data_IF_583234440504
#
_entry.id   IF_583234440504
#
_cell.length_a   1.000
_cell.length_b   1.000
_cell.length_c   1.000
_cell.angle_alpha   90.00
_cell.angle_beta   90.00
_cell.angle_gamma   90.00
#
_symmetry.space_group_name_H-M   'P 1'
#
loop_
_entity.id
_entity.type
_entity.pdbx_description
1 polymer ?
#
# COMPACT_ATOMS: atom_id res chain seq x y z
N UNK A 1 18.73 -3.49 -19.55
CA UNK A 1 17.64 -3.94 -19.27
C UNK A 1 17.03 -4.48 -18.05
N UNK A 2 17.53 -3.52 -17.04
CA UNK A 2 17.40 -3.43 -15.43
C UNK A 2 16.15 -2.38 -14.93
N UNK A 3 16.02 -1.64 -15.95
CA UNK A 3 14.76 -1.03 -15.88
C UNK A 3 13.59 -0.98 -15.77
N UNK A 4 13.02 -1.78 -16.79
CA UNK A 4 12.17 -2.58 -17.36
C UNK A 4 11.47 -3.35 -15.84
N UNK A 5 12.51 -4.41 -15.53
CA UNK A 5 11.51 -4.97 -14.55
C UNK A 5 11.21 -4.24 -13.13
N UNK A 6 12.06 -3.41 -12.96
CA UNK A 6 11.93 -2.20 -11.86
C UNK A 6 10.52 -1.37 -12.07
N UNK A 7 10.10 -1.33 -13.20
CA UNK A 7 8.87 -0.36 -13.04
C UNK A 7 7.93 -1.25 -13.62
N UNK A 8 7.71 -2.89 -13.64
CA UNK A 8 6.84 -3.56 -13.93
C UNK A 8 6.21 -3.93 -12.27
N UNK A 9 7.74 -4.16 -11.26
CA UNK A 9 6.99 -4.25 -9.67
C UNK A 9 5.92 -3.11 -9.15
N UNK A 10 6.36 -1.95 -9.91
CA UNK A 10 5.98 -0.78 -8.76
C UNK A 10 4.91 -0.09 -9.55
N UNK A 11 4.34 -0.53 -10.33
CA UNK A 11 2.81 -0.37 -11.11
C UNK A 11 2.05 -0.54 -10.94
N UNK A 12 0.59 0.63 -10.60
CA UNK A 12 -0.67 0.40 -9.77
C UNK A 12 -1.44 -0.57 -10.13
N UNK A 13 -1.22 -0.73 -11.26
CA UNK A 13 -1.90 -1.75 -12.36
C UNK A 13 -1.83 -3.19 -11.89
N UNK A 14 -0.64 -3.51 -10.75
CA UNK A 14 -0.22 -5.17 -10.24
C UNK A 14 -1.35 -5.78 -9.40
N UNK A 15 -2.01 -4.63 -9.07
CA UNK A 15 -3.17 -4.81 -8.06
C UNK A 15 -4.38 -6.10 -9.22
N UNK A 16 -4.58 -5.18 -9.83
CA UNK A 16 -5.19 -6.15 -11.05
C UNK A 16 -4.95 -7.52 -11.38
N UNK A 17 -3.44 -7.88 -11.05
CA UNK A 17 -2.94 -9.18 -11.64
C UNK A 17 -3.18 -10.16 -10.15
N UNK A 18 -3.38 -9.72 -9.40
CA UNK A 18 -3.90 -10.36 -7.71
C UNK A 18 -4.58 -11.28 -8.16
N UNK A 19 -5.36 -12.16 -7.29
CA UNK A 19 -6.32 -12.74 -7.35
C UNK A 19 -7.78 -12.45 -6.77
N UNK A 20 -8.92 -12.57 -7.26
CA UNK A 20 -10.17 -11.57 -6.69
C UNK A 20 -10.00 -12.02 -4.57
N UNK A 21 -9.90 -13.06 -4.15
CA UNK A 21 -9.92 -13.18 -2.73
C UNK A 21 -8.65 -12.34 -2.01
N UNK A 22 -7.26 -12.28 -2.66
CA UNK A 22 -6.38 -11.61 -2.53
C UNK A 22 -6.77 -10.12 -2.57
N UNK A 23 -7.45 -9.34 -3.85
CA UNK A 23 -7.78 -8.03 -4.20
C UNK A 23 -8.50 -7.85 -3.20
N UNK A 24 -9.49 -8.29 -2.44
CA UNK A 24 -10.65 -7.65 -1.16
C UNK A 24 -9.88 -8.37 0.06
N UNK A 25 -8.80 -9.06 0.50
CA UNK A 25 -8.11 -8.78 1.47
C UNK A 25 -7.50 -8.05 1.51
N UNK A 26 -6.72 -7.47 0.68
CA UNK A 26 -5.48 -6.12 0.88
C UNK A 26 -6.59 -5.39 1.07
N UNK A 27 -7.61 -4.86 0.03
CA UNK A 27 -8.19 -3.47 0.12
C UNK A 27 -8.82 -3.64 1.53
N UNK A 28 -9.51 -4.22 2.21
CA UNK A 28 -10.50 -4.47 2.94
C UNK A 28 -9.24 -4.15 4.38
N UNK A 29 -8.31 -4.98 4.28
CA UNK A 29 -7.04 -4.27 5.21
C UNK A 29 -6.65 -2.97 5.38
N UNK A 30 -6.53 -2.08 3.84
CA UNK A 30 -6.43 -1.08 4.01
C UNK A 30 -7.58 -0.30 4.92
N UNK A 31 -8.72 -0.30 4.50
CA UNK A 31 -9.68 0.18 4.54
C UNK A 31 -9.99 0.25 6.39
N UNK A 32 -10.00 -0.94 6.57
CA UNK A 32 -9.81 -1.32 8.51
C UNK A 32 -9.01 -1.20 9.26
N UNK A 33 -7.79 -1.33 8.57
CA UNK A 33 -6.69 -0.92 9.73
C UNK A 33 -6.02 0.63 9.42
N UNK A 34 -6.18 1.37 8.41
CA UNK A 34 -5.35 2.75 8.05
C UNK A 34 -6.58 3.53 8.10
N UNK A 35 -5.93 4.76 8.47
CA UNK A 35 -7.40 6.17 8.57
C UNK A 35 -6.59 7.43 7.63
N UNK A 36 -7.22 7.63 6.34
CA UNK A 36 -7.00 8.90 5.91
C UNK A 36 -6.93 10.25 6.64
N UNK A 37 -6.21 11.38 6.36
CA UNK A 37 -6.07 12.48 6.82
C UNK A 37 -5.68 13.31 5.87
N UNK A 38 -6.13 14.77 5.76
CA UNK A 38 -5.76 16.10 4.92
C UNK A 38 -4.77 16.42 4.91
N UNK A 39 -3.23 16.42 5.59
CA UNK A 39 -2.32 16.50 5.65
C UNK A 39 -1.38 15.21 4.91
N UNK A 40 -0.40 15.36 3.83
CA UNK A 40 0.55 14.09 3.98
C UNK A 40 1.35 13.93 5.29
N UNK A 41 1.04 13.75 6.01
CA UNK A 41 1.99 13.53 7.28
C UNK A 41 2.69 12.14 7.25
N UNK A 42 2.38 11.29 6.97
CA UNK A 42 3.13 9.90 7.16
C UNK A 42 4.83 9.90 5.82
N UNK A 43 5.51 9.80 7.18
CA UNK A 43 6.86 9.23 6.69
C UNK A 43 7.40 8.17 5.84
N UNK A 44 6.06 7.29 6.38
CA UNK A 44 5.85 5.62 5.52
C UNK A 44 5.43 5.69 4.44
N UNK A 45 6.53 5.25 3.39
CA UNK A 45 5.82 5.15 1.89
C UNK A 45 5.10 3.31 1.79
N UNK A 46 4.21 3.33 0.28
CA UNK A 46 3.54 2.26 -0.30
C UNK A 46 4.48 1.06 0.16
N UNK A 47 6.41 1.08 0.06
CA UNK A 47 7.28 0.30 0.29
C UNK A 47 6.67 -0.63 1.72
N UNK A 48 7.23 0.74 2.44
CA UNK A 48 6.63 0.15 4.39
C UNK A 48 6.04 -0.47 4.48
N UNK A 49 4.70 -0.03 3.62
CA UNK A 49 2.79 0.09 3.71
C UNK A 49 2.71 -1.88 3.70
N UNK A 50 3.52 -1.51 2.48
CA UNK A 50 3.23 -3.38 2.33
C UNK A 50 3.85 -4.80 3.23
N UNK A 51 5.18 -3.76 3.57
CA UNK A 51 5.77 -5.15 4.43
C UNK A 51 5.30 -4.85 5.81
N UNK A 52 3.94 -4.09 6.24
CA UNK A 52 3.27 -4.26 7.35
C UNK A 52 2.12 -4.96 6.94
N UNK A 53 1.76 -4.46 6.10
CA UNK A 53 0.46 -5.54 5.55
C UNK A 53 0.96 -7.20 5.80
N UNK A 54 2.16 -7.45 5.00
CA UNK A 54 3.12 -9.22 4.71
C UNK A 54 3.15 -9.70 6.16
N UNK A 55 3.01 -8.72 7.15
CA UNK A 55 3.57 -9.19 8.34
C UNK A 55 2.08 -9.39 9.60
N UNK A 56 1.22 -8.89 8.70
CA UNK A 56 -0.30 -9.34 9.23
C UNK A 56 -0.64 -10.79 9.31
N UNK A 57 -1.36 -10.95 10.32
CA UNK A 57 -1.96 -12.68 10.17
C UNK A 57 -3.12 -12.77 9.19
N UNK A 58 -3.40 -12.09 8.48
CA UNK A 58 -4.02 -12.12 6.87
C UNK A 58 -3.60 -11.29 5.84
N UNK A 59 -2.23 -11.37 6.21
CA UNK A 59 -1.34 -10.58 5.41
C UNK A 59 -0.43 -12.06 4.29
N UNK A 60 -0.25 -11.31 3.08
CA UNK A 60 0.83 -11.95 2.36
C UNK A 60 1.54 -10.96 1.38
N UNK A 61 2.45 -11.56 0.66
CA UNK A 61 3.28 -10.95 -0.33
C UNK A 61 2.93 -10.30 -1.62
N UNK A 62 2.92 -8.98 -1.39
CA UNK A 62 2.33 -8.10 -2.66
C UNK A 62 3.61 -7.52 -3.01
N UNK A 63 3.61 -7.30 -4.40
CA UNK A 63 4.41 -6.51 -4.79
C UNK A 63 3.94 -4.77 -4.42
N UNK A 64 5.14 -3.90 -4.37
CA UNK A 64 4.77 -2.60 -4.08
C UNK A 64 3.75 -1.43 -5.07
N UNK A 65 3.38 -2.22 -6.76
CA UNK A 65 2.59 -2.12 -7.21
C UNK A 65 1.27 -2.23 -6.92
N UNK A 66 0.96 -3.58 -6.58
CA UNK A 66 -0.32 -3.82 -5.36
C UNK A 66 -0.78 -2.86 -4.57
N UNK A 67 0.04 -2.85 -3.74
CA UNK A 67 -0.10 -1.92 -2.41
C UNK A 67 -0.55 -0.49 -2.60
N UNK A 68 -0.16 -0.18 -3.63
CA UNK A 68 -0.31 1.37 -4.46
C UNK A 68 -1.92 0.81 -5.17
N UNK A 69 -2.21 0.01 -5.91
CA UNK A 69 -3.16 0.08 -6.60
C UNK A 69 -4.04 -0.26 -5.22
N UNK A 70 -4.30 -0.62 -4.34
CA UNK A 70 -5.00 -0.81 -3.26
C UNK A 70 -5.20 0.27 -2.10
N UNK A 71 -4.26 0.96 -2.45
CA UNK A 71 -4.65 2.42 -1.76
C UNK A 71 -5.21 3.71 -2.35
N UNK A 72 -4.89 3.91 -3.95
CA UNK A 72 -5.81 4.47 -4.47
C UNK A 72 -7.39 4.05 -4.57
N UNK A 73 -7.53 2.56 -4.64
CA UNK A 73 -9.10 1.90 -4.49
C UNK A 73 -9.71 2.22 -3.20
N UNK A 74 -8.84 2.84 -2.02
CA UNK A 74 -9.41 2.60 -0.91
C UNK A 74 -9.75 4.21 -0.64
N UNK A 75 -9.25 5.12 -1.68
CA UNK A 75 -9.53 6.53 -1.99
C UNK A 75 -8.29 7.53 -1.25
N UNK A 76 -7.18 6.77 -0.87
CA UNK A 76 -6.19 7.68 -0.75
C UNK A 76 -5.71 8.47 -1.20
N UNK A 77 -5.03 9.74 -1.58
CA UNK A 77 -4.50 10.24 -1.95
C UNK A 77 -3.16 10.40 -1.99
N UNK A 78 -2.05 10.34 -2.85
CA UNK A 78 -0.50 10.41 -3.10
C UNK A 78 -0.22 11.88 -3.30
N UNK A 79 0.86 11.83 -3.11
CA UNK A 79 1.69 13.32 -2.50
C UNK A 79 2.50 13.56 -4.19
N UNK A 80 2.93 12.39 -5.18
CA UNK A 80 3.40 12.63 -5.65
C UNK A 80 3.55 11.05 -6.32
N UNK A 81 2.84 11.29 -7.68
CA UNK A 81 2.80 9.97 -8.53
C UNK A 81 3.88 9.37 -9.03
N UNK A 82 5.19 10.46 -9.25
CA UNK A 82 6.38 9.77 -9.99
C UNK A 82 7.44 8.97 -9.02
N UNK A 83 7.10 9.05 -8.21
CA UNK A 83 7.74 8.46 -7.22
C UNK A 83 8.00 7.03 -6.90
N UNK A 84 9.15 6.48 -6.85
CA UNK A 84 9.00 4.65 -6.76
C UNK A 84 8.07 4.40 -5.49
N UNK A 85 8.13 4.71 -4.54
CA UNK A 85 7.88 4.39 -3.51
C UNK A 85 6.61 5.78 -2.79
N UNK A 86 5.35 5.50 -3.29
CA UNK A 86 4.59 6.73 -2.73
C UNK A 86 4.24 7.02 -1.68
N UNK A 87 4.43 8.34 -1.28
CA UNK A 87 4.09 9.26 0.10
C UNK A 87 2.20 9.06 0.08
N UNK A 88 1.65 8.52 0.95
CA UNK A 88 -0.04 8.53 1.45
C UNK A 88 -0.14 9.56 2.34
N UNK A 89 -1.68 10.27 1.75
CA UNK A 89 -2.19 10.80 3.18
C UNK A 89 -2.73 9.96 4.49
N UNK A 90 -2.36 9.47 4.88
CA UNK A 90 -2.16 8.68 5.90
C UNK A 90 -1.75 8.76 7.34
N UNK A 91 -3.10 8.55 8.66
CA UNK A 91 -2.21 8.95 9.78
C UNK A 91 -1.38 8.21 10.67
N UNK A 92 -0.38 8.36 11.00
CA UNK A 92 1.28 8.01 12.06
C UNK A 92 0.25 6.98 12.87
N UNK A 93 -0.72 7.38 13.52
CA UNK A 93 -1.05 6.84 14.57
C UNK A 93 -1.79 5.46 14.00
N UNK A 94 -2.29 5.46 12.58
CA UNK A 94 -3.05 4.69 12.19
C UNK A 94 -1.77 3.22 11.08
N UNK A 95 -0.94 3.79 11.31
CA UNK A 95 0.26 3.27 10.77
C UNK A 95 1.26 2.61 12.19
N UNK A 96 1.24 3.26 12.74
CA UNK A 96 1.97 2.62 14.21
C UNK A 96 1.19 1.65 15.10
N UNK A 97 -0.33 1.48 14.67
CA UNK A 97 -0.97 0.41 14.96
C UNK A 97 -1.37 -0.58 14.65
N UNK A 98 -1.18 -0.48 12.89
CA UNK A 98 -0.93 -1.56 12.15
C UNK A 98 0.53 -2.69 12.39
N UNK A 99 1.89 -1.40 12.62
CA UNK A 99 2.95 -2.02 13.27
C UNK A 99 2.85 -3.06 14.05
N UNK A 100 1.78 -2.93 15.30
CA UNK A 100 1.35 -4.00 16.53
C UNK A 100 0.63 -4.96 16.19
N UNK A 101 0.19 -5.04 14.84
CA UNK A 101 -0.90 -6.16 14.54
C UNK A 101 -0.14 -7.59 14.22
N UNK A 102 1.11 -7.08 13.75
CA UNK A 102 2.00 -8.05 12.70
C UNK A 102 3.68 -7.92 13.52
#
# INVERSE_FOLDING_TARGET
MVGDKFEETNAPKLFNELSADEQVVLVNWVLTTLKPIKTFSSQRSSYEIKHIFERTPLGFYVLNGAMKGAMLIAGYQIKNEKEINWTFNISERSISRAYQLG
#
